data_IF_422357099921
#
_entry.id   IF_422357099921
#
_cell.length_a   1.000
_cell.length_b   1.000
_cell.length_c   1.000
_cell.angle_alpha   90.00
_cell.angle_beta   90.00
_cell.angle_gamma   90.00
#
_symmetry.space_group_name_H-M   'P 1'
#
loop_
_entity.id
_entity.type
_entity.pdbx_description
1 polymer ?
#
# COMPACT_ATOMS: atom_id res chain seq x y z
N UNK A 1 6.14 -9.73 -7.77
CA UNK A 1 4.95 -8.93 -7.47
C UNK A 1 5.06 -7.29 -8.60
N UNK A 2 6.34 -7.04 -8.06
CA UNK A 2 6.29 -5.72 -8.52
C UNK A 2 8.03 -6.39 -8.97
N UNK A 3 8.53 -4.96 -10.23
CA UNK A 3 9.45 -5.28 -10.88
C UNK A 3 10.63 -4.05 -9.64
N UNK A 4 11.68 -4.63 -10.08
CA UNK A 4 12.68 -3.44 -8.81
C UNK A 4 12.33 -1.79 -9.89
N UNK A 5 11.86 -2.22 -11.33
CA UNK A 5 11.81 -0.94 -11.76
C UNK A 5 10.56 -0.15 -11.54
N UNK A 6 9.22 -0.65 -11.34
CA UNK A 6 8.44 -0.51 -10.85
C UNK A 6 8.24 0.16 -9.53
N UNK A 7 8.59 -1.06 -8.72
CA UNK A 7 9.00 -0.13 -7.36
C UNK A 7 9.62 1.21 -7.06
N UNK A 8 10.76 1.21 -7.95
CA UNK A 8 11.12 2.74 -7.82
C UNK A 8 10.44 3.46 -8.17
N UNK A 9 9.32 3.46 -9.17
CA UNK A 9 8.47 4.26 -9.96
C UNK A 9 7.60 4.59 -8.76
N UNK A 10 7.29 3.49 -7.67
CA UNK A 10 6.44 3.84 -7.65
C UNK A 10 6.59 4.51 -6.03
N UNK A 11 8.33 3.68 -5.50
CA UNK A 11 8.61 4.86 -4.59
C UNK A 11 8.57 6.60 -5.01
N UNK A 12 9.12 6.84 -6.19
CA UNK A 12 8.95 8.33 -6.52
C UNK A 12 7.85 8.77 -6.47
N UNK A 13 7.21 7.75 -6.60
CA UNK A 13 5.62 8.78 -7.06
C UNK A 13 5.19 8.87 -5.16
N UNK A 14 5.46 8.24 -4.31
CA UNK A 14 5.26 8.17 -2.68
C UNK A 14 6.25 9.67 -2.34
N UNK A 15 7.38 9.82 -2.92
CA UNK A 15 8.51 10.22 -2.34
C UNK A 15 7.40 11.83 -2.81
N UNK A 16 7.03 12.21 -3.55
CA UNK A 16 6.28 13.60 -4.28
C UNK A 16 5.28 14.18 -3.51
N UNK A 17 4.67 12.63 -3.84
CA UNK A 17 2.94 13.07 -2.59
C UNK A 17 2.76 12.19 -2.18
N UNK A 18 3.09 11.30 -0.39
CA UNK A 18 3.10 10.40 0.56
C UNK A 18 1.68 10.53 0.99
N UNK A 19 0.80 11.17 0.28
CA UNK A 19 -0.89 11.11 1.02
C UNK A 19 -1.39 10.84 -0.66
N UNK A 20 -0.83 10.51 -1.32
CA UNK A 20 -2.08 10.22 -2.68
C UNK A 20 -2.99 9.14 -2.68
N UNK A 21 -2.77 7.89 -1.63
CA UNK A 21 -3.28 7.20 -1.41
C UNK A 21 -4.46 6.97 -0.95
N UNK A 22 -5.60 6.47 -0.48
CA UNK A 22 -7.09 6.61 0.41
C UNK A 22 -6.64 6.15 1.79
N UNK A 23 -6.83 6.55 2.74
CA UNK A 23 -7.10 6.02 3.89
C UNK A 23 -7.94 5.43 3.98
N UNK A 24 -7.88 4.05 4.52
CA UNK A 24 -8.84 3.14 4.80
C UNK A 24 -9.34 3.00 6.24
N UNK A 25 -10.52 3.05 6.15
CA UNK A 25 -11.44 3.97 7.65
C UNK A 25 -11.27 2.76 8.12
N UNK A 26 -11.10 3.39 9.91
CA UNK A 26 -11.07 2.62 10.79
C UNK A 26 -9.49 1.78 10.85
N UNK A 27 -8.80 1.86 10.11
CA UNK A 27 -7.10 1.43 9.78
C UNK A 27 -6.16 1.46 11.31
N UNK A 28 -6.29 2.72 11.34
CA UNK A 28 -5.42 3.76 12.04
C UNK A 28 -4.36 4.63 11.53
N UNK A 29 -4.57 4.31 10.51
CA UNK A 29 -3.71 5.27 9.01
C UNK A 29 -3.49 4.72 8.01
N UNK A 30 -3.40 3.77 7.82
CA UNK A 30 -2.76 2.95 6.65
C UNK A 30 -3.69 3.78 5.83
N UNK A 31 -3.20 3.83 4.29
CA UNK A 31 -3.46 3.78 2.91
C UNK A 31 -3.48 2.97 2.05
N UNK A 32 -4.27 3.05 1.10
CA UNK A 32 -4.03 2.00 0.01
C UNK A 32 -4.38 2.86 -1.21
N UNK A 33 -3.17 2.14 -2.43
CA UNK A 33 -3.00 3.31 -3.58
C UNK A 33 -2.88 1.50 -4.48
N UNK A 34 -3.68 2.44 -5.79
CA UNK A 34 -4.12 1.27 -7.17
C UNK A 34 -2.25 1.97 -8.22
N UNK A 35 -2.07 0.76 -8.08
CA UNK A 35 -0.81 1.20 -8.94
C UNK A 35 -1.09 -0.04 -10.48
N UNK A 36 -0.65 0.56 -11.44
CA UNK A 36 -0.83 -0.38 -12.40
C UNK A 36 0.69 -0.87 -13.06
N UNK A 37 0.64 -2.15 -12.85
CA UNK A 37 1.64 -2.81 -13.37
C UNK A 37 1.70 -3.24 -14.74
N UNK A 38 2.90 -2.61 -15.18
CA UNK A 38 3.34 -2.90 -16.21
C UNK A 38 2.99 -4.27 -16.88
N UNK A 39 2.73 -5.20 -16.08
CA UNK A 39 2.60 -6.70 -16.90
C UNK A 39 1.58 -6.65 -17.60
N UNK A 40 1.73 -7.64 -18.53
CA UNK A 40 0.46 -8.04 -19.54
C UNK A 40 -0.76 -8.53 -18.86
N UNK A 41 -1.90 -7.58 -19.77
CA UNK A 41 -3.42 -8.03 -19.45
C UNK A 41 -3.68 -7.97 -18.02
N UNK A 42 -2.65 -7.43 -16.69
CA UNK A 42 -3.48 -7.64 -15.59
C UNK A 42 -4.74 -6.59 -15.10
N UNK A 43 -5.75 -7.51 -15.28
CA UNK A 43 -6.99 -5.86 -15.05
C UNK A 43 -6.88 -6.22 -13.55
N UNK A 44 -7.74 -4.51 -13.53
CA UNK A 44 -7.56 -4.14 -11.71
C UNK A 44 -5.98 -3.33 -11.45
N UNK A 45 -4.89 -3.99 -11.91
CA UNK A 45 -3.59 -3.85 -11.40
C UNK A 45 -3.31 -4.47 -9.70
N UNK A 46 -2.10 -3.59 -9.02
CA UNK A 46 -2.18 -3.84 -8.37
C UNK A 46 -3.07 -2.78 -6.78
N UNK A 47 -2.83 -3.44 -5.83
CA UNK A 47 -3.07 -2.54 -4.43
C UNK A 47 -1.69 -2.63 -3.99
N UNK A 48 -1.25 -1.56 -3.02
CA UNK A 48 -0.31 -1.52 -2.46
C UNK A 48 -0.99 -1.10 -1.34
N UNK A 49 -0.44 -1.33 0.08
CA UNK A 49 -1.09 -0.84 1.49
C UNK A 49 0.14 -0.21 2.04
N UNK A 50 -0.01 0.83 2.68
CA UNK A 50 1.32 1.83 3.07
C UNK A 50 1.10 2.53 4.30
N UNK A 51 1.88 2.87 5.01
CA UNK A 51 2.08 3.64 6.27
C UNK A 51 2.82 5.18 6.07
N UNK A 52 2.29 6.15 6.21
CA UNK A 52 3.33 6.86 5.82
C UNK A 52 2.73 7.95 7.46
N UNK A 53 4.67 8.37 7.91
CA UNK A 53 4.58 8.96 9.25
C UNK A 53 5.30 10.02 8.81
N UNK A 54 3.93 11.37 9.47
CA UNK A 54 4.02 12.41 8.38
C UNK A 54 5.37 13.14 8.97
N UNK A 55 5.90 13.31 10.46
CA UNK A 55 6.50 13.94 10.76
C UNK A 55 8.37 13.41 10.32
N UNK A 56 8.41 12.28 10.16
CA UNK A 56 9.45 11.74 9.81
C UNK A 56 9.49 11.47 8.07
N UNK A 57 8.44 11.91 7.74
CA UNK A 57 8.50 11.70 5.95
C UNK A 57 8.79 10.11 5.73
N UNK A 58 8.73 9.28 6.70
CA UNK A 58 8.68 7.97 6.22
C UNK A 58 7.56 7.47 5.75
N UNK A 59 7.92 6.53 4.86
CA UNK A 59 7.32 5.60 4.18
C UNK A 59 7.30 4.06 4.25
N UNK A 60 6.44 3.14 4.85
CA UNK A 60 6.52 1.68 5.38
C UNK A 60 5.48 1.31 4.13
N UNK A 61 6.01 0.12 3.32
CA UNK A 61 5.19 -0.69 2.45
C UNK A 61 4.77 -1.62 3.58
N UNK A 62 3.67 -1.86 3.46
CA UNK A 62 2.77 -2.65 4.55
C UNK A 62 2.47 -4.44 3.62
N UNK A 63 1.72 -3.73 2.39
CA UNK A 63 1.43 -5.36 1.81
C UNK A 63 1.06 -5.43 0.49
N UNK A 64 1.24 -5.94 -0.50
CA UNK A 64 0.95 -5.83 -1.68
C UNK A 64 -0.41 -7.15 -2.04
N UNK A 65 -1.06 -6.57 -2.96
CA UNK A 65 -1.69 -7.19 -3.42
C UNK A 65 -2.36 -7.31 -4.81
N UNK A 66 -2.57 -8.17 -5.70
CA UNK A 66 -3.35 -8.30 -6.50
C UNK A 66 -4.79 -8.13 -6.76
N UNK A 67 -5.45 -7.30 -7.85
CA UNK A 67 -6.82 -6.95 -7.29
C UNK A 67 -7.88 -8.05 -8.06
N UNK A 68 -7.20 -8.86 -8.94
CA UNK A 68 -7.99 -10.04 -9.68
C UNK A 68 -8.20 -10.92 -9.13
N UNK A 69 -6.94 -11.02 -7.98
CA UNK A 69 -7.09 -12.63 -6.77
C UNK A 69 -7.91 -11.85 -5.75
N UNK A 70 -8.46 -11.12 -5.50
CA UNK A 70 -8.50 -10.41 -4.24
C UNK A 70 -9.03 -8.98 -4.54
N UNK A 71 -10.34 -8.55 -4.22
CA UNK A 71 -10.62 -7.49 -4.33
C UNK A 71 -10.63 -6.62 -3.65
N UNK A 72 -10.37 -6.87 -1.98
CA UNK A 72 -9.98 -5.73 -1.26
C UNK A 72 -9.83 -6.88 0.10
N UNK A 73 -8.95 -6.23 1.38
CA UNK A 73 -8.84 -6.54 2.18
C UNK A 73 -9.50 -7.25 3.13
N UNK A 74 -9.56 -8.57 3.84
CA UNK A 74 -10.99 -8.96 4.44
C UNK A 74 -10.01 -8.65 6.00
N UNK A 75 -11.45 -8.60 6.61
CA UNK A 75 -11.13 -7.94 7.93
C UNK A 75 -10.29 -8.46 8.74
N UNK A 76 -9.70 -9.93 9.04
CA UNK A 76 -8.72 -10.40 9.44
C UNK A 76 -6.99 -10.11 9.15
N UNK A 77 -7.31 -9.45 7.49
CA UNK A 77 -6.05 -8.83 6.98
C UNK A 77 -5.75 -7.62 7.64
N UNK A 78 -6.80 -6.99 7.58
CA UNK A 78 -7.06 -5.63 8.14
C UNK A 78 -6.20 -5.00 9.48
N UNK A 79 -7.17 -6.40 10.57
CA UNK A 79 -6.56 -6.24 11.68
C UNK A 79 -4.65 -6.57 12.00
N UNK A 80 -4.22 -7.81 10.88
CA UNK A 80 -2.87 -7.52 11.44
C UNK A 80 -2.49 -6.71 10.80
N UNK A 81 -2.62 -6.04 9.69
CA UNK A 81 -2.02 -5.48 9.46
C UNK A 81 -1.97 -3.71 10.37
N UNK A 82 -3.10 -3.91 10.65
CA UNK A 82 -3.06 -2.49 12.01
C UNK A 82 -2.29 -2.95 13.04
N UNK A 83 -2.44 -4.51 13.45
CA UNK A 83 -1.55 -4.54 14.70
C UNK A 83 0.55 -4.59 14.76
N UNK A 84 0.76 -4.84 12.87
CA UNK A 84 1.96 -4.27 12.57
C UNK A 84 1.94 -3.29 12.79
N UNK A 85 1.39 -2.47 12.40
CA UNK A 85 1.59 -0.91 12.54
C UNK A 85 1.83 -0.42 14.17
N UNK A 86 0.97 -1.08 15.00
CA UNK A 86 1.36 -0.68 16.22
C UNK A 86 2.42 -0.98 16.59
N UNK A 87 2.39 -2.41 16.58
CA UNK A 87 3.90 -3.29 16.92
C UNK A 87 4.99 -2.77 16.48
N UNK A 88 4.87 -2.58 15.49
CA UNK A 88 6.59 -2.45 14.85
C UNK A 88 6.93 -1.02 14.63
N UNK A 89 5.96 -0.13 14.63
CA UNK A 89 6.01 1.21 14.15
C UNK A 89 5.67 2.39 15.12
N UNK A 90 4.84 2.02 15.53
CA UNK A 90 4.27 3.34 16.91
C UNK A 90 4.80 2.63 18.01
#
# INVERSE_FOLDING_TARGET
>A
MLTDEEYRSFQNTLVENPESGSIIKGSGGLRKIRWKSHGKGKRGGLRIIYFFIKPEQTIFLIYVYDKSKQTDLSKNQLRLLENIVKEEIQ
#
